data_IF_554487690101
#
_entry.id   IF_554487690101
#
_cell.length_a   1.000
_cell.length_b   1.000
_cell.length_c   1.000
_cell.angle_alpha   90.00
_cell.angle_beta   90.00
_cell.angle_gamma   90.00
#
_symmetry.space_group_name_H-M   'P 1'
#
loop_
_entity.id
_entity.type
_entity.pdbx_description
1 polymer ?
#
# COMPACT_ATOMS: atom_id res chain seq x y z
N UNK A 1 -9.34 14.19 9.79
CA UNK A 1 -7.65 14.44 10.46
C UNK A 1 -6.90 12.98 10.11
N UNK A 2 -6.37 13.23 8.92
CA UNK A 2 -5.39 12.30 8.92
C UNK A 2 -4.47 11.29 9.41
N UNK A 3 -4.39 10.32 10.01
CA UNK A 3 -3.57 9.95 11.12
C UNK A 3 -2.39 10.13 10.36
N UNK A 4 -1.45 10.73 10.93
CA UNK A 4 -0.18 10.65 10.52
C UNK A 4 0.87 8.96 10.85
N UNK A 5 0.40 8.78 11.41
CA UNK A 5 1.70 6.99 11.64
C UNK A 5 0.63 6.11 11.71
N UNK A 6 0.50 4.89 11.03
CA UNK A 6 -0.43 3.67 11.38
C UNK A 6 0.83 2.35 12.41
N UNK A 7 -0.02 2.13 12.89
CA UNK A 7 0.53 0.43 13.34
C UNK A 7 0.60 -0.52 12.46
N UNK A 8 1.40 -1.58 12.81
CA UNK A 8 1.33 -2.75 11.71
C UNK A 8 0.27 -3.74 11.73
N UNK A 9 -0.59 -3.31 13.12
CA UNK A 9 -2.15 -4.27 13.33
C UNK A 9 -3.05 -3.16 12.13
N UNK A 10 -2.89 -2.02 12.19
CA UNK A 10 -3.98 -1.40 11.06
C UNK A 10 -3.28 -1.24 9.59
N UNK A 11 -2.04 -1.91 9.41
CA UNK A 11 -1.67 -1.85 8.20
C UNK A 11 -1.91 -3.12 7.77
N UNK A 12 -1.93 -3.94 8.34
CA UNK A 12 -2.48 -5.55 7.86
C UNK A 12 -4.30 -5.47 7.73
N UNK A 13 -4.72 -5.07 8.86
CA UNK A 13 -6.33 -4.54 8.30
C UNK A 13 -6.68 -3.86 7.66
N UNK A 14 -6.10 -2.91 7.01
CA UNK A 14 -6.71 -2.37 5.87
C UNK A 14 -5.78 -3.37 4.50
N UNK A 15 -5.04 -3.88 4.72
CA UNK A 15 -4.66 -4.81 3.50
C UNK A 15 -5.35 -6.34 3.34
N UNK A 16 -6.56 -6.52 4.48
CA UNK A 16 -6.90 -7.87 4.87
C UNK A 16 -6.04 -8.59 5.38
N UNK A 17 -4.97 -8.69 5.57
CA UNK A 17 -3.64 -9.61 5.34
C UNK A 17 -3.00 -9.91 6.96
N UNK A 18 -2.16 -10.84 7.23
CA UNK A 18 -1.21 -11.06 8.42
C UNK A 18 -0.70 -9.93 8.70
N UNK A 19 -0.43 -9.63 10.15
CA UNK A 19 0.76 -8.71 10.41
C UNK A 19 2.13 -9.33 10.26
N UNK A 20 2.21 -10.28 10.45
CA UNK A 20 3.44 -11.00 9.79
C UNK A 20 4.00 -10.35 8.47
N UNK A 21 3.41 -10.73 7.57
CA UNK A 21 3.38 -10.26 6.25
C UNK A 21 3.90 -8.78 5.90
N UNK A 22 3.02 -8.01 6.74
CA UNK A 22 3.63 -6.95 6.42
C UNK A 22 4.97 -5.83 7.28
N UNK A 23 4.90 -7.45 8.30
CA UNK A 23 6.67 -7.04 8.59
C UNK A 23 7.57 -7.69 8.10
N UNK A 24 7.13 -8.68 7.15
CA UNK A 24 7.92 -8.97 6.58
C UNK A 24 8.50 -8.43 5.34
N UNK A 25 7.44 -7.79 4.70
CA UNK A 25 7.28 -6.55 3.67
C UNK A 25 8.06 -5.62 3.91
N UNK A 26 7.69 -4.68 5.10
CA UNK A 26 8.58 -4.23 5.49
C UNK A 26 10.20 -4.02 5.88
N UNK A 27 10.83 -4.93 5.76
CA UNK A 27 11.99 -5.72 6.14
C UNK A 27 12.49 -5.81 4.52
N UNK A 28 11.54 -6.81 3.75
CA UNK A 28 12.22 -6.41 2.24
C UNK A 28 12.14 -5.70 1.68
N UNK A 29 10.93 -4.81 2.10
CA UNK A 29 11.14 -3.25 0.49
C UNK A 29 11.07 -1.98 1.67
N UNK A 30 12.85 -2.56 2.39
CA UNK A 30 13.22 -1.14 3.03
C UNK A 30 13.57 0.32 2.72
N UNK A 31 14.07 -0.54 1.10
CA UNK A 31 14.06 1.25 0.36
C UNK A 31 12.92 1.67 0.34
N UNK A 32 12.01 1.61 0.21
CA UNK A 32 10.83 1.69 -0.46
C UNK A 32 9.73 2.13 0.73
N UNK A 33 9.92 1.26 1.77
CA UNK A 33 8.86 1.33 3.31
C UNK A 33 9.62 1.61 4.45
N UNK A 34 9.80 3.00 4.78
CA UNK A 34 10.92 3.44 5.57
C UNK A 34 10.03 3.48 7.24
N UNK A 35 9.90 2.23 8.00
CA UNK A 35 9.06 2.43 9.13
C UNK A 35 9.64 3.59 10.26
N UNK A 36 8.99 4.52 10.92
CA UNK A 36 9.44 4.92 11.66
C UNK A 36 9.15 3.73 13.29
N UNK A 37 10.40 4.28 14.18
CA UNK A 37 10.14 2.91 15.10
C UNK A 37 9.71 4.33 16.17
N UNK A 38 8.79 3.59 17.23
CA UNK A 38 8.24 4.46 18.59
C UNK A 38 9.27 4.15 19.52
N UNK A 39 9.37 4.88 20.68
CA UNK A 39 9.86 4.49 21.80
C UNK A 39 9.96 3.44 22.40
N UNK A 40 8.70 2.39 22.08
CA UNK A 40 8.91 1.00 22.72
C UNK A 40 9.11 0.01 21.64
N UNK A 41 9.82 0.65 20.24
CA UNK A 41 10.41 -0.20 19.27
C UNK A 41 9.10 -0.99 18.15
N UNK A 42 8.04 -0.39 18.63
CA UNK A 42 7.35 -1.02 17.44
C UNK A 42 7.20 0.24 15.84
N UNK A 43 6.99 -0.68 14.88
CA UNK A 43 7.29 -0.02 13.60
C UNK A 43 6.08 1.04 13.31
N UNK A 44 5.89 2.14 12.69
CA UNK A 44 4.52 2.75 12.37
C UNK A 44 4.93 3.58 11.11
N UNK A 45 4.02 3.44 9.84
CA UNK A 45 4.03 3.63 8.85
C UNK A 45 3.51 4.57 8.82
N UNK A 46 4.57 5.44 7.51
CA UNK A 46 3.16 7.39 7.14
C UNK A 46 2.07 6.46 6.28
N UNK A 47 1.89 7.19 5.39
CA UNK A 47 -0.06 7.24 4.19
C UNK A 47 1.25 6.98 3.14
N UNK A 48 2.48 7.01 3.28
CA UNK A 48 3.11 6.70 1.96
C UNK A 48 3.80 5.41 2.19
N UNK A 49 3.68 5.00 3.10
CA UNK A 49 4.66 3.66 3.51
C UNK A 49 3.20 2.74 3.51
N UNK A 50 1.98 2.98 3.50
CA UNK A 50 1.08 2.35 3.47
C UNK A 50 0.56 2.45 1.58
N UNK A 51 0.51 3.37 0.78
CA UNK A 51 0.29 3.42 -0.50
C UNK A 51 1.71 2.38 -0.89
N UNK A 52 2.62 1.92 -0.47
CA UNK A 52 3.87 1.60 -1.02
C UNK A 52 3.54 -0.17 -0.61
N UNK A 53 3.18 -0.55 0.42
CA UNK A 53 2.06 -1.55 0.89
C UNK A 53 1.32 -2.32 -0.39
N UNK A 54 0.18 -1.30 -0.51
CA UNK A 54 -1.06 -1.45 -1.30
C UNK A 54 -0.26 -1.89 -2.98
N UNK A 55 0.82 -1.09 -3.58
CA UNK A 55 1.65 -1.40 -4.60
C UNK A 55 2.12 -2.88 -4.51
N UNK A 56 2.88 -3.48 -3.26
CA UNK A 56 3.45 -4.31 -3.34
C UNK A 56 2.39 -5.70 -3.09
N UNK A 57 1.41 -5.79 -2.85
CA UNK A 57 0.23 -6.27 -2.73
C UNK A 57 -0.25 -6.74 -4.05
N UNK A 58 -0.83 -5.38 -4.70
CA UNK A 58 -1.23 -5.35 -6.28
C UNK A 58 0.30 -6.29 -7.07
N UNK A 59 1.32 -6.21 -6.92
CA UNK A 59 2.06 -6.70 -7.61
C UNK A 59 2.63 -7.87 -7.31
N UNK A 60 2.34 -8.87 -5.91
CA UNK A 60 2.91 -9.66 -5.45
C UNK A 60 2.22 -11.36 -5.24
N UNK A 61 0.50 -10.39 -4.98
CA UNK A 61 -0.29 -11.21 -5.16
C UNK A 61 -1.58 -11.11 -6.30
N UNK A 62 -1.58 -10.45 -7.18
CA UNK A 62 -2.85 -9.89 -8.10
C UNK A 62 -2.00 -10.31 -8.98
N UNK A 63 -0.45 -9.69 -9.41
CA UNK A 63 -0.32 -10.14 -10.52
C UNK A 63 0.97 -11.26 -10.90
N UNK A 64 0.57 -11.86 -9.14
CA UNK A 64 2.12 -13.15 -8.95
C UNK A 64 3.27 -13.07 -9.19
N UNK A 65 3.88 -11.57 -9.58
CA UNK A 65 5.41 -11.41 -9.44
C UNK A 65 6.37 -12.20 -8.10
N UNK A 66 7.01 -12.39 -8.31
CA UNK A 66 8.23 -12.76 -6.80
C UNK A 66 8.77 -11.27 -6.68
N UNK A 67 8.99 -11.48 -5.45
CA UNK A 67 8.82 -10.36 -4.56
C UNK A 67 10.58 -9.51 -4.99
N UNK A 68 11.75 -10.20 -5.84
CA UNK A 68 12.51 -10.11 -6.28
C UNK A 68 11.87 -8.99 -7.56
N UNK A 69 11.31 -9.49 -8.49
CA UNK A 69 11.11 -8.73 -9.80
C UNK A 69 9.83 -7.87 -8.88
N UNK A 70 8.55 -7.82 -7.92
CA UNK A 70 8.12 -6.41 -7.82
C UNK A 70 9.09 -5.73 -6.86
N UNK A 71 10.45 -5.73 -6.51
CA UNK A 71 11.64 -5.15 -5.92
C UNK A 71 12.42 -4.02 -7.00
N UNK A 72 12.39 -4.74 -8.30
CA UNK A 72 12.80 -4.18 -9.40
C UNK A 72 11.85 -3.58 -10.36
N UNK A 73 10.85 -3.62 -10.27
CA UNK A 73 9.69 -3.23 -10.65
C UNK A 73 9.24 -1.92 -10.02
N UNK A 74 9.04 -1.83 -8.47
CA UNK A 74 9.30 -0.45 -7.77
C UNK A 74 10.47 0.08 -8.15
N UNK A 75 11.52 -0.23 -8.75
CA UNK A 75 12.94 1.00 -8.49
C UNK A 75 12.74 1.44 -10.07
N UNK A 76 12.38 0.84 -10.96
CA UNK A 76 12.33 0.87 -12.61
C UNK A 76 11.11 1.83 -12.72
N UNK A 77 10.29 1.76 -11.94
CA UNK A 77 8.97 2.58 -12.18
C UNK A 77 8.99 4.04 -11.62
N UNK A 78 10.13 4.70 -11.58
CA UNK A 78 10.18 5.97 -10.95
C UNK A 78 10.01 6.84 -11.87
N UNK A 79 9.65 6.67 -13.11
CA UNK A 79 9.38 7.65 -13.83
C UNK A 79 7.96 7.31 -15.08
N UNK A 80 7.35 6.64 -14.76
CA UNK A 80 6.59 5.76 -16.05
C UNK A 80 4.90 5.32 -15.51
N UNK A 81 4.80 4.71 -14.46
CA UNK A 81 3.34 3.55 -14.02
C UNK A 81 3.11 4.18 -12.68
N UNK A 82 3.07 5.55 -12.11
CA UNK A 82 2.69 5.82 -11.20
C UNK A 82 0.90 6.52 -11.49
N UNK A 83 0.99 6.23 -12.92
CA UNK A 83 -0.62 6.24 -13.69
C UNK A 83 -1.07 5.40 -13.17
N UNK A 84 -0.77 4.38 -13.58
CA UNK A 84 -1.62 2.65 -13.28
C UNK A 84 -2.47 2.72 -11.42
N UNK A 85 -1.55 3.39 -10.72
CA UNK A 85 -2.46 2.89 -9.22
C UNK A 85 -3.26 4.30 -8.91
N UNK A 86 -2.59 5.75 -9.50
CA UNK A 86 -3.52 7.02 -9.60
C UNK A 86 -4.83 6.59 -10.46
N UNK A 87 -4.78 5.59 -11.53
CA UNK A 87 -6.14 5.61 -12.28
C UNK A 87 -6.90 4.61 -12.01
N UNK A 88 -6.58 3.59 -10.97
CA UNK A 88 -6.94 2.68 -10.07
C UNK A 88 -7.80 3.59 -9.18
N UNK A 89 -7.27 4.48 -8.42
CA UNK A 89 -7.69 5.27 -7.30
C UNK A 89 -9.31 5.97 -7.62
N UNK A 90 -8.52 6.68 -9.07
CA UNK A 90 -9.55 7.77 -9.46
C UNK A 90 -10.41 7.09 -9.97
N UNK A 91 -10.50 5.68 -10.79
CA UNK A 91 -11.44 4.75 -11.30
C UNK A 91 -12.40 4.07 -10.15
N UNK A 92 -12.01 3.48 -8.97
CA UNK A 92 -12.30 3.57 -7.73
C UNK A 92 -13.37 4.95 -6.98
N UNK A 93 -12.89 5.94 -7.20
CA UNK A 93 -13.56 7.26 -6.70
C UNK A 93 -14.79 7.64 -7.47
N UNK A 94 -14.35 7.29 -9.19
CA UNK A 94 -15.86 7.37 -9.84
C UNK A 94 -16.72 6.78 -9.69
N UNK A 95 -16.30 5.22 -9.25
CA UNK A 95 -17.23 4.10 -9.10
C UNK A 95 -18.23 4.56 -7.27
N UNK A 96 -17.29 4.62 -6.46
CA UNK A 96 -17.99 5.01 -5.65
C UNK A 96 -18.77 6.29 -5.34
N UNK A 97 -18.81 7.79 -6.47
CA UNK A 97 -19.82 8.74 -6.60
C UNK A 97 -20.48 8.21 -7.47
N UNK A 98 -20.39 7.39 -8.71
CA UNK A 98 -21.67 6.80 -9.50
C UNK A 98 -22.54 5.92 -8.72
N UNK A 99 -22.17 5.15 -7.61
CA UNK A 99 -22.92 3.92 -7.06
C UNK A 99 -23.60 5.10 -5.74
N UNK A 100 -22.99 6.06 -5.51
CA UNK A 100 -24.03 7.38 -4.64
C UNK A 100 -25.24 7.66 -5.09
N UNK A 101 -25.03 8.17 -6.19
CA UNK A 101 -25.79 9.11 -6.72
C UNK A 101 -27.21 8.16 -7.32
N UNK A 102 -26.76 6.51 -7.65
CA UNK A 102 -27.63 5.51 -8.37
C UNK A 102 -28.88 5.40 -6.75
N UNK A 103 -27.61 4.68 -6.00
CA UNK A 103 -28.37 4.67 -4.15
C UNK A 103 -29.39 5.89 -3.88
N UNK A 104 -28.94 7.26 -4.21
CA UNK A 104 -29.40 8.08 -4.20
C UNK A 104 -31.31 8.28 -5.03
N UNK A 105 -31.37 7.67 -6.02
CA UNK A 105 -32.61 7.15 -6.89
C UNK A 105 -33.89 6.73 -6.73
#
# INVERSE_FOLDING_TARGET
MDKMYYSIGEVAEMLGESTSLVRFWSTTFYEFIKPVRNKKGNRLFTAEDVAGFKIIYHLVKERGMTLEGAKKRMRDNKEGEDRTVDIIASLNRIKTQLTEIKDLM
#
